data_IF_979036568669
#
_entry.id   IF_979036568669
#
_cell.length_a   1.000
_cell.length_b   1.000
_cell.length_c   1.000
_cell.angle_alpha   90.00
_cell.angle_beta   90.00
_cell.angle_gamma   90.00
#
_symmetry.space_group_name_H-M   'P 1'
#
loop_
_entity.id
_entity.type
_entity.pdbx_description
1 polymer ?
#
# COMPACT_ATOMS: atom_id res chain seq x y z
N UNK A 1 -7.87 39.64 -11.51
CA UNK A 1 -7.39 38.15 -11.62
C UNK A 1 -7.88 36.74 -13.13
N UNK A 2 -7.07 36.31 -13.92
CA UNK A 2 -7.24 35.96 -15.44
C UNK A 2 -7.70 34.45 -15.04
N UNK A 3 -8.13 33.87 -13.85
CA UNK A 3 -9.04 32.68 -13.92
C UNK A 3 -10.26 32.97 -13.04
N UNK A 4 -11.14 32.47 -13.70
CA UNK A 4 -12.43 32.62 -13.11
C UNK A 4 -12.64 31.36 -11.46
N UNK A 5 -11.82 31.46 -10.67
CA UNK A 5 -12.08 30.77 -9.76
C UNK A 5 -12.79 31.16 -8.76
N UNK A 6 -13.37 29.89 -7.89
CA UNK A 6 -14.92 29.81 -7.19
C UNK A 6 -14.64 29.14 -6.35
N UNK A 7 -15.28 28.86 -5.11
CA UNK A 7 -15.43 28.32 -3.88
C UNK A 7 -16.93 28.25 -3.15
N UNK A 8 -16.83 26.62 -2.88
CA UNK A 8 -17.79 26.10 -1.55
C UNK A 8 -17.14 25.76 -0.41
N UNK A 9 -17.81 26.60 0.50
CA UNK A 9 -17.14 26.40 2.08
C UNK A 9 -18.33 25.18 2.53
N UNK A 10 -18.20 23.98 3.21
CA UNK A 10 -18.51 22.85 3.81
C UNK A 10 -18.42 22.28 5.03
N UNK A 11 -17.52 23.19 5.67
CA UNK A 11 -16.96 22.94 7.01
C UNK A 11 -16.41 23.90 7.91
N UNK A 12 -16.77 23.83 9.04
CA UNK A 12 -15.85 24.86 10.35
C UNK A 12 -15.00 24.09 10.79
N UNK A 13 -13.29 24.22 11.17
CA UNK A 13 -12.32 23.50 11.49
C UNK A 13 -12.39 24.13 12.95
N UNK A 14 -11.37 25.14 13.41
CA UNK A 14 -11.36 25.64 14.44
C UNK A 14 -12.40 27.24 14.51
N UNK A 15 -12.49 27.06 15.67
CA UNK A 15 -13.48 28.26 16.39
C UNK A 15 -12.75 28.38 17.58
N UNK A 16 -12.03 29.39 17.72
CA UNK A 16 -12.36 30.19 19.28
C UNK A 16 -13.43 31.53 20.06
N UNK A 17 -13.81 31.03 21.28
CA UNK A 17 -14.65 31.81 21.73
C UNK A 17 -16.21 32.00 20.97
N UNK A 18 -16.68 30.76 20.40
CA UNK A 18 -17.82 31.16 19.47
C UNK A 18 -18.97 29.92 20.01
N UNK A 19 -20.16 30.04 20.02
CA UNK A 19 -21.15 28.87 20.24
C UNK A 19 -20.53 27.45 19.44
N UNK A 20 -20.91 26.76 20.50
CA UNK A 20 -20.60 25.14 19.66
C UNK A 20 -22.25 25.09 18.80
N UNK A 21 -22.07 25.25 18.11
CA UNK A 21 -23.32 24.96 17.23
C UNK A 21 -23.93 23.70 17.37
N UNK A 22 -24.87 22.98 17.70
CA UNK A 22 -25.17 21.31 17.80
C UNK A 22 -25.07 20.20 16.62
N UNK A 23 -25.27 21.25 15.47
CA UNK A 23 -25.24 20.47 14.32
C UNK A 23 -24.79 20.85 12.96
N UNK A 24 -24.35 20.19 12.31
CA UNK A 24 -23.89 20.42 10.74
C UNK A 24 -24.42 21.72 9.88
N UNK A 25 -25.76 20.98 10.08
CA UNK A 25 -26.66 22.32 9.18
C UNK A 25 -26.76 23.62 10.05
N UNK A 26 -26.88 23.85 11.12
CA UNK A 26 -26.64 25.23 11.40
C UNK A 26 -25.15 25.99 11.77
N UNK A 27 -24.21 24.85 11.98
CA UNK A 27 -22.94 25.46 11.48
C UNK A 27 -23.00 26.02 9.61
N UNK A 28 -23.68 25.30 8.99
CA UNK A 28 -23.33 25.63 6.97
C UNK A 28 -24.48 27.17 6.90
N UNK A 29 -25.74 27.13 7.90
CA UNK A 29 -26.60 28.39 7.63
C UNK A 29 -25.89 29.39 8.58
N UNK A 30 -25.16 29.43 10.15
CA UNK A 30 -24.10 30.28 9.98
C UNK A 30 -22.90 30.90 9.25
N UNK A 31 -22.46 30.06 8.76
CA UNK A 31 -21.29 30.24 8.15
C UNK A 31 -21.96 30.93 6.83
N UNK A 32 -22.88 30.99 6.20
CA UNK A 32 -23.54 31.57 5.21
C UNK A 32 -23.87 32.70 5.23
N UNK A 33 -24.70 32.61 6.88
CA UNK A 33 -24.71 34.13 7.47
C UNK A 33 -23.75 34.73 7.83
N UNK A 34 -22.77 34.68 7.29
CA UNK A 34 -21.59 35.64 7.85
C UNK A 34 -20.86 35.96 6.26
N UNK A 35 -21.74 35.52 5.12
CA UNK A 35 -21.00 35.64 3.79
C UNK A 35 -20.25 35.08 2.99
N UNK A 36 -19.81 33.23 4.06
CA UNK A 36 -19.07 32.67 2.84
C UNK A 36 -20.28 32.04 2.02
N UNK A 37 -20.13 31.49 0.82
CA UNK A 37 -20.58 30.36 -0.29
C UNK A 37 -21.14 29.45 0.23
N UNK A 38 -22.10 28.69 0.67
CA UNK A 38 -22.37 27.68 0.51
C UNK A 38 -23.47 27.10 -0.49
N UNK A 39 -22.94 26.01 -0.36
CA UNK A 39 -23.72 24.92 -1.65
C UNK A 39 -24.95 25.16 -1.51
N UNK A 40 -25.93 25.84 -2.21
CA UNK A 40 -27.63 26.06 -2.66
C UNK A 40 -28.25 24.60 -2.46
N UNK A 41 -27.63 23.46 -2.99
CA UNK A 41 -27.88 21.87 -3.49
C UNK A 41 -27.40 21.21 -2.07
N UNK A 42 -27.22 22.02 -0.40
CA UNK A 42 -27.15 20.80 0.68
C UNK A 42 -28.86 20.64 0.99
N UNK A 43 -28.91 19.84 1.67
CA UNK A 43 -30.30 19.21 1.89
C UNK A 43 -30.11 18.48 3.18
N UNK A 44 -30.99 18.60 4.09
CA UNK A 44 -31.12 18.05 5.32
C UNK A 44 -32.37 17.18 5.16
N UNK A 45 -31.52 15.79 5.61
CA UNK A 45 -32.72 14.53 5.27
C UNK A 45 -32.45 13.81 6.37
N UNK A 46 -33.76 12.90 6.80
CA UNK A 46 -34.23 12.44 8.08
C UNK A 46 -33.72 10.79 8.16
N UNK A 47 -33.72 10.40 6.59
CA UNK A 47 -33.87 8.50 6.28
C UNK A 47 -32.77 8.78 6.06
N UNK A 48 -32.38 7.54 5.23
CA UNK A 48 -31.52 6.57 4.21
C UNK A 48 -32.29 6.64 2.78
N UNK A 49 -33.60 6.56 3.01
CA UNK A 49 -34.31 6.21 1.70
C UNK A 49 -34.25 7.63 1.10
N UNK A 50 -34.37 9.16 1.92
CA UNK A 50 -34.39 9.80 1.27
C UNK A 50 -33.00 10.44 0.28
N UNK A 51 -32.30 10.12 1.52
CA UNK A 51 -30.29 10.24 1.07
C UNK A 51 -30.65 9.41 -0.23
N UNK A 52 -30.80 8.59 -0.91
CA UNK A 52 -30.87 7.59 -2.11
C UNK A 52 -31.68 8.14 -2.83
N UNK A 53 -32.83 8.97 -2.30
CA UNK A 53 -33.91 9.40 -3.37
C UNK A 53 -32.84 10.39 -3.75
N UNK A 54 -32.26 11.63 -2.96
CA UNK A 54 -31.44 12.75 -3.05
C UNK A 54 -30.36 11.97 -4.24
N UNK A 55 -29.87 11.18 -3.69
CA UNK A 55 -28.45 11.18 -5.07
C UNK A 55 -29.18 10.86 -6.47
N UNK A 56 -30.44 9.98 -6.66
CA UNK A 56 -30.70 9.62 -7.83
C UNK A 56 -31.34 10.84 -8.56
N UNK A 57 -31.93 12.01 -7.61
CA UNK A 57 -32.22 13.37 -8.21
C UNK A 57 -31.30 13.96 -8.65
N UNK A 58 -29.46 13.95 -8.36
CA UNK A 58 -28.34 14.08 -8.72
C UNK A 58 -27.58 13.91 -9.66
N UNK A 59 -28.20 12.40 -9.63
CA UNK A 59 -27.58 11.87 -10.67
C UNK A 59 -27.69 12.00 -12.30
N UNK A 60 -29.48 12.14 -12.07
CA UNK A 60 -30.16 12.70 -13.38
C UNK A 60 -29.70 13.95 -13.66
N UNK A 61 -29.72 15.02 -12.96
CA UNK A 61 -29.55 16.44 -12.94
C UNK A 61 -27.77 17.05 -12.80
N UNK A 62 -26.60 16.20 -13.02
CA UNK A 62 -25.89 16.11 -13.05
C UNK A 62 -25.13 17.20 -13.98
N UNK A 63 -25.72 16.85 -15.28
CA UNK A 63 -24.79 17.57 -16.47
C UNK A 63 -25.71 19.18 -16.28
N UNK A 64 -26.80 19.49 -15.43
CA UNK A 64 -27.05 20.69 -15.02
C UNK A 64 -26.01 22.06 -14.24
N UNK A 65 -24.88 21.29 -13.90
CA UNK A 65 -24.39 21.70 -12.60
C UNK A 65 -23.06 22.49 -13.22
N UNK A 66 -22.80 23.65 -12.83
CA UNK A 66 -22.34 24.72 -13.76
C UNK A 66 -20.85 24.95 -12.99
N UNK A 67 -20.54 23.34 -12.90
CA UNK A 67 -19.32 22.30 -12.79
C UNK A 67 -19.27 20.80 -12.46
N UNK A 68 -18.43 20.12 -12.45
CA UNK A 68 -18.24 18.80 -12.36
C UNK A 68 -18.37 18.40 -10.62
N UNK A 69 -18.86 17.22 -10.59
CA UNK A 69 -19.64 16.68 -9.34
C UNK A 69 -19.21 14.54 -9.65
N UNK A 70 -18.36 14.17 -8.71
CA UNK A 70 -18.18 12.94 -8.28
C UNK A 70 -19.39 12.72 -7.60
N UNK A 71 -19.95 13.25 -7.15
CA UNK A 71 -21.31 12.29 -5.73
C UNK A 71 -21.83 13.71 -5.10
N UNK A 72 -22.51 12.73 -4.13
CA UNK A 72 -23.08 13.56 -2.85
C UNK A 72 -21.91 13.38 -1.76
N UNK A 73 -21.95 14.12 -0.85
CA UNK A 73 -21.20 13.74 0.66
C UNK A 73 -22.39 13.60 1.95
N UNK A 74 -22.60 12.84 1.98
CA UNK A 74 -23.62 11.90 3.60
C UNK A 74 -23.12 12.41 4.64
N UNK A 75 -23.84 13.30 5.56
CA UNK A 75 -23.04 13.44 7.10
C UNK A 75 -24.06 13.83 7.98
N UNK A 76 -23.45 12.84 8.85
CA UNK A 76 -24.32 12.52 10.59
C UNK A 76 -23.92 14.06 10.76
N UNK A 77 -25.74 14.93 10.87
CA UNK A 77 -26.00 16.21 11.35
C UNK A 77 -25.00 16.55 12.70
N UNK A 78 -25.66 15.35 13.93
CA UNK A 78 -25.25 16.08 15.16
C UNK A 78 -23.64 16.06 15.53
N UNK A 79 -22.85 17.00 15.52
CA UNK A 79 -21.85 16.97 15.98
C UNK A 79 -21.03 16.74 16.88
N UNK A 80 -22.00 15.63 17.93
CA UNK A 80 -21.28 15.58 19.23
C UNK A 80 -21.17 13.65 18.51
N UNK A 81 -22.68 13.13 17.93
CA UNK A 81 -21.81 12.21 17.03
C UNK A 81 -20.78 12.04 16.12
N UNK A 82 -20.71 12.93 15.49
CA UNK A 82 -19.50 12.95 14.86
C UNK A 82 -18.26 12.55 15.70
N UNK A 83 -18.45 13.07 16.44
CA UNK A 83 -17.00 13.13 17.56
C UNK A 83 -16.99 12.03 18.09
N UNK A 84 -18.01 11.24 18.85
CA UNK A 84 -18.14 9.74 19.38
C UNK A 84 -18.02 8.74 18.37
N UNK A 85 -18.58 9.17 16.92
CA UNK A 85 -17.93 7.96 16.28
C UNK A 85 -16.26 8.46 15.72
N UNK A 86 -15.79 9.38 15.11
CA UNK A 86 -14.31 9.47 15.03
C UNK A 86 -13.99 9.07 13.29
N UNK A 87 -12.58 8.85 13.50
CA UNK A 87 -12.30 8.89 12.52
C UNK A 87 -11.10 7.26 12.00
N UNK A 88 -11.16 6.76 11.14
CA UNK A 88 -10.32 5.31 10.67
C UNK A 88 -8.86 5.59 9.87
N UNK A 89 -7.78 5.93 10.15
CA UNK A 89 -7.24 6.16 9.57
C UNK A 89 -6.92 7.96 9.02
N UNK A 90 -7.47 8.25 7.51
CA UNK A 90 -7.39 9.70 7.20
C UNK A 90 -8.96 9.83 7.25
N UNK A 91 -9.97 8.72 7.36
CA UNK A 91 -11.48 8.63 6.94
C UNK A 91 -12.04 9.20 8.01
N UNK A 92 -13.31 9.91 8.13
CA UNK A 92 -14.10 10.47 9.41
C UNK A 92 -15.54 9.04 9.40
N UNK A 93 -15.63 8.50 10.40
CA UNK A 93 -16.47 7.29 10.86
C UNK A 93 -18.22 8.01 10.73
N UNK A 94 -18.27 9.69 10.37
CA UNK A 94 -19.12 10.26 10.16
C UNK A 94 -20.01 10.57 8.87
N UNK A 95 -18.97 10.25 8.14
CA UNK A 95 -19.34 10.80 6.28
C UNK A 95 -18.80 9.91 5.74
N UNK A 96 -19.64 10.06 4.19
CA UNK A 96 -19.40 9.01 3.38
C UNK A 96 -19.55 9.63 1.90
N UNK A 97 -18.27 10.09 0.94
CA UNK A 97 -18.94 9.98 -0.27
C UNK A 97 -19.92 8.96 -0.73
N UNK A 98 -20.92 10.07 -1.26
CA UNK A 98 -21.66 8.43 -2.31
C UNK A 98 -21.82 9.09 -3.72
N UNK A 99 -20.68 8.41 -4.31
CA UNK A 99 -20.49 8.90 -5.72
C UNK A 99 -21.16 8.26 -6.72
N UNK A 100 -21.14 8.96 -7.84
CA UNK A 100 -22.40 9.33 -8.88
C UNK A 100 -21.85 7.62 -9.66
N UNK A 101 -22.51 7.00 -10.04
CA UNK A 101 -22.01 5.89 -11.28
C UNK A 101 -20.92 6.21 -11.77
N UNK A 102 -19.92 5.93 -12.00
CA UNK A 102 -19.04 5.94 -12.86
C UNK A 102 -19.04 5.95 -14.50
N UNK A 103 -18.81 7.13 -15.20
CA UNK A 103 -18.85 7.36 -16.64
C UNK A 103 -18.23 6.00 -17.37
N UNK A 104 -19.41 5.00 -18.29
CA UNK A 104 -18.58 4.00 -18.58
C UNK A 104 -18.41 4.52 -20.56
N UNK A 105 -16.92 3.95 -20.84
CA UNK A 105 -17.17 3.62 -22.25
C UNK A 105 -16.82 2.49 -22.73
N UNK A 106 -17.51 2.13 -24.02
CA UNK A 106 -16.90 1.06 -25.03
C UNK A 106 -16.22 1.08 -25.72
N UNK A 107 -15.12 0.28 -25.64
CA UNK A 107 -14.14 0.10 -26.57
C UNK A 107 -13.49 -1.38 -27.06
N UNK A 108 -12.93 -1.75 -27.99
CA UNK A 108 -12.23 -2.65 -28.05
C UNK A 108 -10.64 -2.98 -27.18
N UNK A 109 -10.75 -4.00 -27.17
CA UNK A 109 -9.31 -4.50 -25.94
C UNK A 109 -8.68 -5.12 -27.29
N UNK A 110 -7.68 -4.51 -27.77
CA UNK A 110 -6.74 -4.77 -28.64
C UNK A 110 -5.51 -5.89 -28.21
N UNK A 111 -5.13 -5.77 -26.76
CA UNK A 111 -4.09 -6.30 -26.57
C UNK A 111 -4.48 -6.30 -25.02
N UNK A 112 -3.78 -7.35 -24.27
CA UNK A 112 -3.21 -7.54 -22.80
C UNK A 112 -1.48 -7.03 -22.32
N UNK A 113 -0.88 -6.32 -22.10
CA UNK A 113 0.68 -5.98 -21.68
C UNK A 113 0.69 -6.35 -20.57
N UNK A 114 2.03 -6.68 -19.61
CA UNK A 114 3.14 -7.04 -18.51
C UNK A 114 3.59 -5.91 -18.05
N UNK A 115 3.25 -5.17 -17.07
CA UNK A 115 4.08 -4.19 -16.60
C UNK A 115 4.49 -5.18 -15.05
N UNK A 116 5.91 -4.55 -14.63
CA UNK A 116 6.53 -5.19 -13.45
C UNK A 116 6.66 -3.73 -12.64
N UNK A 117 5.83 -3.67 -11.51
CA UNK A 117 5.87 -2.79 -10.76
C UNK A 117 6.75 -3.14 -9.83
N UNK A 118 7.29 -2.03 -7.88
CA UNK A 118 8.15 -1.77 -7.52
C UNK A 118 8.71 -2.87 -6.70
N UNK A 119 7.40 -4.44 -6.27
CA UNK A 119 7.59 -5.03 -5.43
C UNK A 119 8.08 -6.27 -6.52
N UNK A 120 8.06 -6.20 -8.06
CA UNK A 120 8.38 -7.19 -9.00
C UNK A 120 7.02 -7.92 -9.16
N UNK A 121 6.20 -6.76 -8.63
CA UNK A 121 4.54 -7.50 -9.24
C UNK A 121 4.66 -7.73 -10.83
N UNK A 122 3.96 -8.83 -11.59
CA UNK A 122 3.50 -8.70 -12.66
C UNK A 122 1.92 -8.33 -12.88
N UNK A 123 1.73 -6.97 -13.87
CA UNK A 123 0.56 -6.63 -13.41
C UNK A 123 0.00 -6.25 -14.71
N UNK A 124 -1.17 -7.20 -15.13
CA UNK A 124 -1.67 -7.12 -16.57
C UNK A 124 -2.30 -5.96 -16.60
N UNK A 125 -2.26 -5.73 -18.14
CA UNK A 125 -3.11 -4.18 -18.51
C UNK A 125 -3.32 -4.09 -19.60
N UNK A 126 -4.83 -3.29 -20.00
CA UNK A 126 -5.27 -3.48 -21.19
C UNK A 126 -4.89 -2.58 -22.30
N UNK A 127 -4.69 -2.96 -23.43
CA UNK A 127 -4.16 -2.19 -24.11
C UNK A 127 -5.42 -1.47 -25.44
N UNK A 128 -6.24 -0.61 -25.25
CA UNK A 128 -7.22 -0.36 -25.88
C UNK A 128 -7.37 0.46 -27.03
N UNK A 129 -8.59 0.34 -27.87
CA UNK A 129 -8.85 1.49 -28.88
C UNK A 129 -9.30 2.82 -28.40
N UNK A 130 -8.68 3.80 -28.60
CA UNK A 130 -8.94 5.15 -27.66
C UNK A 130 -10.72 5.23 -27.93
N UNK A 131 -10.80 5.63 -26.90
CA UNK A 131 -12.20 6.18 -26.50
C UNK A 131 -12.51 7.40 -24.94
N UNK A 132 -13.31 7.98 -25.54
CA UNK A 132 -13.85 9.53 -24.58
C UNK A 132 -14.55 9.09 -23.93
N UNK A 133 -14.02 9.32 -22.39
CA UNK A 133 -14.92 8.98 -21.04
C UNK A 133 -14.22 9.75 -20.12
N UNK A 134 -15.68 10.59 -19.82
CA UNK A 134 -15.16 11.91 -18.93
C UNK A 134 -14.61 12.78 -18.92
N UNK A 135 -14.64 13.24 -20.57
CA UNK A 135 -13.93 14.51 -20.88
C UNK A 135 -12.08 13.88 -21.58
N UNK A 136 -11.95 12.52 -21.12
CA UNK A 136 -10.15 11.95 -21.29
C UNK A 136 -10.27 11.01 -22.14
N UNK A 137 -9.42 10.56 -22.81
CA UNK A 137 -8.91 10.06 -24.01
C UNK A 137 -7.96 9.05 -23.35
N UNK A 138 -8.91 7.90 -23.49
CA UNK A 138 -8.51 6.17 -22.19
C UNK A 138 -7.91 5.50 -23.58
N UNK A 139 -6.65 5.40 -23.39
CA UNK A 139 -5.84 4.23 -24.31
C UNK A 139 -5.49 3.04 -23.42
N UNK A 140 -5.86 2.72 -21.98
CA UNK A 140 -5.10 1.79 -21.43
C UNK A 140 -5.59 1.69 -20.13
N UNK A 141 -5.95 0.83 -19.77
CA UNK A 141 -6.78 0.42 -18.10
C UNK A 141 -6.15 -0.50 -17.42
N UNK A 142 -6.36 -0.59 -16.17
CA UNK A 142 -6.07 -1.80 -15.53
C UNK A 142 -6.81 -2.84 -15.70
N UNK A 143 -6.01 -4.12 -15.43
CA UNK A 143 -6.87 -5.58 -15.37
C UNK A 143 -6.58 -6.38 -14.38
N UNK A 144 -6.10 -5.93 -12.92
CA UNK A 144 -6.00 -6.51 -11.70
C UNK A 144 -4.80 -7.03 -11.54
N UNK A 145 -5.29 -8.23 -12.18
CA UNK A 145 -4.90 -9.76 -12.24
C UNK A 145 -5.03 -10.97 -12.84
N UNK A 146 -4.09 -11.77 -13.37
CA UNK A 146 -4.81 -12.94 -14.42
C UNK A 146 -5.79 -13.42 -13.58
N UNK A 147 -6.14 -13.94 -12.55
CA UNK A 147 -7.24 -14.41 -11.71
C UNK A 147 -8.79 -13.31 -11.81
N UNK A 148 -8.59 -12.16 -11.53
CA UNK A 148 -9.73 -11.26 -12.29
C UNK A 148 -10.26 -11.17 -13.73
N UNK A 149 -8.94 -11.29 -14.49
CA UNK A 149 -9.08 -11.51 -16.16
C UNK A 149 -10.13 -12.68 -15.91
N UNK A 150 -9.54 -13.59 -15.63
CA UNK A 150 -10.31 -15.27 -15.71
C UNK A 150 -11.64 -15.57 -14.89
N UNK A 151 -11.60 -14.26 -14.11
CA UNK A 151 -13.07 -14.49 -13.38
C UNK A 151 -14.07 -13.50 -14.09
N UNK A 152 -13.74 -12.32 -14.62
CA UNK A 152 -14.47 -11.33 -15.83
C UNK A 152 -15.31 -11.74 -17.17
N UNK A 153 -14.42 -13.24 -17.01
CA UNK A 153 -14.10 -13.64 -18.51
C UNK A 153 -13.32 -12.91 -19.61
N UNK A 154 -12.46 -11.78 -19.34
CA UNK A 154 -12.10 -10.89 -20.43
C UNK A 154 -11.29 -11.73 -21.38
N UNK A 155 -11.03 -11.17 -22.66
CA UNK A 155 -10.61 -11.79 -23.67
C UNK A 155 -9.93 -11.00 -24.70
N UNK A 156 -8.87 -11.28 -25.39
CA UNK A 156 -8.44 -9.92 -26.28
C UNK A 156 -9.10 -10.12 -27.74
N UNK A 157 -9.60 -9.34 -27.79
CA UNK A 157 -10.23 -8.81 -29.28
C UNK A 157 -11.71 -8.37 -28.93
N UNK A 158 -12.15 -8.74 -27.15
CA UNK A 158 -13.49 -7.94 -26.75
C UNK A 158 -14.08 -6.56 -27.03
N UNK A 159 -15.02 -6.67 -26.99
CA UNK A 159 -15.71 -4.74 -27.09
C UNK A 159 -16.03 -5.18 -25.50
N UNK A 160 -14.88 -4.10 -24.63
CA UNK A 160 -15.21 -4.07 -23.26
C UNK A 160 -15.88 -2.71 -22.48
N UNK A 161 -16.25 -3.19 -21.66
CA UNK A 161 -16.64 -1.99 -20.78
C UNK A 161 -15.33 -1.25 -20.09
N UNK A 162 -15.10 0.42 -20.05
CA UNK A 162 -13.88 0.59 -19.15
C UNK A 162 -14.91 1.95 -18.68
N UNK A 163 -14.34 2.27 -17.28
CA UNK A 163 -14.78 2.85 -16.77
C UNK A 163 -13.33 3.73 -15.87
N UNK A 164 -14.04 4.96 -15.52
CA UNK A 164 -12.59 5.93 -14.09
C UNK A 164 -13.02 5.31 -12.83
N UNK A 165 -12.61 4.52 -12.07
CA UNK A 165 -12.75 4.25 -11.14
C UNK A 165 -11.74 5.74 -10.25
N UNK A 166 -12.84 6.27 -9.28
CA UNK A 166 -12.40 7.55 -8.65
C UNK A 166 -12.32 8.39 -9.45
N UNK A 167 -12.39 8.60 -10.19
CA UNK A 167 -12.20 9.97 -11.68
C UNK A 167 -10.70 10.06 -11.83
N UNK A 168 -9.49 9.03 -11.74
CA UNK A 168 -8.22 8.67 -11.81
C UNK A 168 -7.78 7.82 -12.48
N UNK A 169 -8.18 6.65 -11.94
CA UNK A 169 -7.11 5.35 -12.82
C UNK A 169 -8.10 4.49 -13.67
N UNK A 170 -8.04 4.69 -15.11
CA UNK A 170 -9.02 3.79 -16.17
C UNK A 170 -9.05 2.22 -15.73
N UNK A 171 -10.05 1.70 -15.50
CA UNK A 171 -10.06 0.05 -15.40
C UNK A 171 -11.28 -0.82 -16.44
N UNK A 172 -11.20 -1.85 -16.69
CA UNK A 172 -11.95 -2.83 -17.14
C UNK A 172 -12.77 -3.42 -16.19
N UNK A 173 -14.06 -2.55 -16.95
CA UNK A 173 -15.08 -3.33 -16.18
C UNK A 173 -15.37 -4.96 -16.64
N UNK A 174 -15.62 -5.03 -17.76
CA UNK A 174 -16.07 -6.42 -17.99
C UNK A 174 -16.11 -6.35 -19.79
N UNK A 175 -16.58 -7.86 -20.75
CA UNK A 175 -16.95 -8.06 -21.85
C UNK A 175 -18.33 -7.81 -21.77
N UNK A 176 -18.57 -7.00 -23.35
CA UNK A 176 -19.77 -7.28 -23.21
C UNK A 176 -19.51 -8.61 -24.56
N UNK A 177 -20.22 -9.54 -24.01
CA UNK A 177 -19.97 -10.96 -24.66
C UNK A 177 -20.97 -10.90 -26.16
N UNK A 178 -22.02 -10.02 -25.61
CA UNK A 178 -23.32 -10.30 -27.28
C UNK A 178 -22.92 -9.82 -28.21
N UNK A 179 -21.30 -9.18 -28.39
CA UNK A 179 -20.72 -8.73 -29.31
C UNK A 179 -19.43 -9.43 -29.99
N UNK A 180 -19.35 -10.93 -29.18
CA UNK A 180 -18.42 -11.86 -29.38
C UNK A 180 -18.61 -12.19 -31.06
N UNK A 181 -16.92 -12.21 -31.67
CA UNK A 181 -17.06 -12.68 -32.86
C UNK A 181 -17.01 -13.90 -32.81
N UNK A 182 -16.50 -14.83 -31.53
CA UNK A 182 -15.86 -16.12 -31.12
C UNK A 182 -14.09 -16.46 -31.87
N UNK A 183 -13.43 -15.05 -31.90
CA UNK A 183 -12.05 -15.36 -32.73
C UNK A 183 -11.42 -14.91 -31.22
N UNK A 184 -12.13 -14.10 -30.25
CA UNK A 184 -11.36 -13.55 -28.97
C UNK A 184 -10.48 -14.77 -28.61
N UNK A 185 -9.69 -14.34 -27.97
CA UNK A 185 -8.30 -15.07 -27.56
C UNK A 185 -8.45 -14.72 -25.62
N UNK A 186 -8.13 -15.97 -25.29
CA UNK A 186 -8.03 -16.66 -23.85
C UNK A 186 -6.70 -15.86 -23.48
N UNK A 187 -6.28 -15.06 -22.36
CA UNK A 187 -5.29 -14.97 -21.61
C UNK A 187 -4.25 -15.58 -20.89
N UNK A 188 -3.44 -15.77 -21.14
CA UNK A 188 -2.12 -17.06 -20.15
C UNK A 188 -1.29 -15.65 -19.78
N UNK A 189 -0.92 -14.86 -18.12
CA UNK A 189 0.04 -14.52 -17.85
C UNK A 189 1.48 -15.14 -18.51
N UNK A 190 1.92 -16.23 -17.70
CA UNK A 190 2.83 -17.27 -18.38
C UNK A 190 3.17 -17.33 -19.70
N UNK A 191 2.15 -17.73 -20.81
CA UNK A 191 2.43 -17.96 -21.90
C UNK A 191 2.73 -16.46 -22.78
N UNK A 192 1.98 -15.09 -21.93
CA UNK A 192 2.39 -13.97 -22.46
C UNK A 192 4.05 -13.72 -22.18
N UNK A 193 4.53 -13.86 -21.11
CA UNK A 193 5.73 -13.68 -21.02
C UNK A 193 7.19 -15.01 -21.49
N UNK A 194 6.35 -15.87 -21.97
CA UNK A 194 7.09 -16.78 -22.14
C UNK A 194 8.14 -16.41 -23.15
N UNK A 195 9.77 -16.91 -22.85
CA UNK A 195 10.74 -16.36 -23.18
C UNK A 195 11.29 -17.34 -24.14
N UNK A 196 11.07 -17.43 -25.43
CA UNK A 196 11.45 -18.75 -26.64
C UNK A 196 12.92 -18.92 -26.28
N UNK A 197 14.06 -17.74 -25.86
CA UNK A 197 15.57 -18.92 -26.23
C UNK A 197 15.32 -19.44 -25.01
N UNK A 198 15.01 -18.94 -23.90
CA UNK A 198 15.17 -19.54 -22.24
C UNK A 198 14.38 -20.94 -22.19
N UNK A 199 13.52 -20.91 -22.64
CA UNK A 199 12.29 -21.72 -22.85
C UNK A 199 11.76 -22.38 -21.45
N UNK A 200 11.42 -21.14 -20.77
CA UNK A 200 10.40 -20.65 -19.93
C UNK A 200 9.76 -19.75 -19.72
N UNK A 201 8.77 -19.11 -18.61
CA UNK A 201 8.18 -17.45 -18.32
C UNK A 201 9.43 -17.50 -17.60
N UNK A 202 9.72 -16.46 -18.25
CA UNK A 202 10.74 -14.86 -17.69
C UNK A 202 10.13 -13.56 -17.56
N UNK A 203 10.83 -12.65 -16.80
CA UNK A 203 10.20 -11.19 -16.66
C UNK A 203 10.72 -10.34 -17.61
N UNK A 204 9.33 -10.14 -18.16
CA UNK A 204 9.82 -9.14 -19.33
C UNK A 204 11.08 -8.41 -19.73
N UNK A 205 11.46 -7.42 -18.43
CA UNK A 205 11.78 -6.22 -18.24
C UNK A 205 13.20 -7.39 -17.60
N UNK A 206 13.65 -7.87 -17.70
CA UNK A 206 14.68 -8.57 -17.36
C UNK A 206 15.41 -9.86 -17.18
N UNK A 207 14.67 -10.77 -17.84
CA UNK A 207 14.91 -12.37 -18.01
C UNK A 207 14.69 -12.95 -17.13
N UNK A 208 14.60 -12.72 -15.81
CA UNK A 208 14.78 -13.46 -14.67
C UNK A 208 13.56 -14.39 -14.49
N UNK A 209 13.58 -15.54 -13.69
CA UNK A 209 12.31 -15.94 -13.19
C UNK A 209 11.32 -15.46 -12.71
N UNK A 210 10.01 -15.99 -12.79
CA UNK A 210 9.11 -15.35 -12.22
C UNK A 210 8.24 -16.53 -11.52
N UNK A 211 8.17 -16.17 -10.18
CA UNK A 211 7.49 -16.97 -9.16
C UNK A 211 6.17 -16.64 -8.94
N UNK A 212 5.28 -17.59 -8.27
CA UNK A 212 3.94 -17.25 -7.86
C UNK A 212 3.92 -18.29 -6.15
N UNK A 213 4.15 -17.15 -5.53
CA UNK A 213 4.27 -17.51 -4.22
C UNK A 213 3.07 -18.40 -3.80
N UNK A 214 3.12 -19.23 -3.04
CA UNK A 214 2.51 -20.27 -2.11
C UNK A 214 0.95 -19.44 -1.30
N UNK A 215 -0.24 -19.31 -2.41
CA UNK A 215 -1.64 -18.86 -1.29
C UNK A 215 -1.51 -17.07 -2.13
N UNK A 216 -1.06 -16.35 -2.93
CA UNK A 216 -0.94 -15.55 -3.57
C UNK A 216 -1.11 -15.31 -5.11
N UNK A 217 -2.08 -14.82 -5.66
CA UNK A 217 -2.52 -14.43 -6.80
C UNK A 217 -1.76 -13.77 -7.92
N UNK A 218 -0.80 -12.84 -7.59
CA UNK A 218 0.11 -12.57 -8.00
C UNK A 218 1.39 -12.86 -8.64
N UNK A 219 1.89 -13.05 -10.07
CA UNK A 219 3.31 -13.58 -10.15
C UNK A 219 4.24 -12.66 -10.32
N UNK A 220 5.64 -13.09 -9.52
CA UNK A 220 6.78 -11.82 -9.13
C UNK A 220 7.93 -12.28 -10.24
N UNK A 221 8.64 -10.63 -10.63
CA UNK A 221 9.71 -10.95 -10.91
C UNK A 221 10.87 -11.71 -9.54
N UNK A 222 11.76 -12.27 -9.76
CA UNK A 222 12.70 -12.56 -8.52
C UNK A 222 13.90 -12.13 -8.29
N UNK A 223 14.53 -11.15 -9.46
CA UNK A 223 15.52 -10.55 -9.53
C UNK A 223 15.19 -8.94 -8.53
N UNK A 224 15.31 -9.20 -7.60
CA UNK A 224 15.44 -7.28 -7.27
C UNK A 224 15.97 -6.18 -7.60
N UNK A 225 17.07 -6.36 -8.04
CA UNK A 225 18.06 -6.13 -9.27
C UNK A 225 17.45 -5.75 -10.53
N UNK A 226 16.03 -6.00 -11.07
CA UNK A 226 15.49 -5.81 -11.97
C UNK A 226 15.28 -4.19 -12.40
N UNK A 227 15.44 -3.55 -13.49
CA UNK A 227 15.41 -2.17 -13.89
C UNK A 227 14.17 -1.39 -13.38
N UNK A 228 13.37 -2.27 -13.90
CA UNK A 228 11.72 -1.68 -13.77
C UNK A 228 11.68 -1.47 -12.48
N UNK A 229 11.63 -2.73 -11.26
CA UNK A 229 12.17 -2.44 -10.08
C UNK A 229 12.93 -1.31 -9.17
N UNK A 230 13.53 -1.07 -9.55
CA UNK A 230 14.84 -0.20 -9.35
C UNK A 230 14.09 1.14 -9.73
N UNK A 231 13.64 1.44 -10.68
CA UNK A 231 13.21 2.58 -11.04
C UNK A 231 11.97 3.35 -10.35
N UNK A 232 10.65 1.93 -10.18
CA UNK A 232 9.72 2.14 -9.69
C UNK A 232 9.92 2.60 -8.00
N UNK A 233 11.00 1.95 -7.51
CA UNK A 233 11.22 2.10 -5.89
C UNK A 233 12.15 3.41 -5.78
N UNK A 234 12.58 3.81 -6.69
CA UNK A 234 13.37 5.11 -6.72
C UNK A 234 12.28 5.90 -6.53
N UNK A 235 10.98 6.38 -7.91
CA UNK A 235 9.99 7.09 -7.77
C UNK A 235 8.88 6.82 -6.21
N UNK A 236 9.23 5.74 -6.10
CA UNK A 236 8.21 5.39 -4.46
C UNK A 236 9.00 6.04 -3.38
N UNK A 237 10.31 5.63 -3.27
CA UNK A 237 11.54 6.27 -2.32
C UNK A 237 11.67 8.26 -2.17
N UNK A 238 11.49 8.38 -3.70
CA UNK A 238 11.32 9.70 -3.76
C UNK A 238 9.88 10.64 -3.45
N UNK A 239 8.94 10.29 -3.34
CA UNK A 239 7.55 10.11 -3.65
C UNK A 239 7.12 11.51 -1.83
N UNK A 240 5.96 11.76 -1.98
CA UNK A 240 5.30 12.61 -1.12
C UNK A 240 5.05 11.86 -0.14
N UNK A 241 4.92 10.76 0.03
CA UNK A 241 4.15 10.29 0.95
C UNK A 241 5.74 9.31 1.26
N UNK A 242 6.70 8.87 0.68
CA UNK A 242 7.93 8.35 1.47
C UNK A 242 9.17 9.62 1.57
N UNK A 243 10.59 9.29 1.27
CA UNK A 243 11.20 11.12 1.73
C UNK A 243 11.02 12.33 1.12
N UNK A 244 10.21 12.47 0.58
CA UNK A 244 9.44 13.80 -0.30
C UNK A 244 10.66 14.53 -1.05
N UNK A 245 11.36 14.18 -1.83
CA UNK A 245 12.74 14.69 -2.39
C UNK A 245 12.05 15.03 -3.70
N UNK A 246 11.56 16.35 -3.53
CA UNK A 246 10.63 17.23 -4.99
C UNK A 246 11.88 17.60 -5.88
N UNK A 247 11.36 17.52 -7.16
CA UNK A 247 11.69 17.47 -8.67
C UNK A 247 12.74 16.31 -9.02
N UNK A 248 12.29 15.02 -8.54
CA UNK A 248 12.48 13.76 -8.82
C UNK A 248 11.12 12.91 -9.25
N UNK A 249 10.64 13.32 -10.65
CA UNK A 249 9.43 12.81 -10.37
C UNK A 249 10.18 11.09 -11.38
N UNK A 250 9.25 10.73 -12.62
CA UNK A 250 9.60 9.10 -13.24
C UNK A 250 10.47 9.65 -14.09
N UNK A 251 10.52 10.77 -14.99
CA UNK A 251 11.22 11.19 -15.99
C UNK A 251 12.68 11.66 -15.50
N UNK A 252 12.88 11.92 -14.30
CA UNK A 252 14.78 12.02 -13.88
C UNK A 252 14.52 11.10 -13.52
N UNK A 253 13.96 10.51 -12.51
CA UNK A 253 14.48 8.72 -12.03
C UNK A 253 14.88 8.01 -13.03
N UNK A 254 14.32 7.62 -13.82
CA UNK A 254 14.97 6.92 -15.59
C UNK A 254 16.11 7.77 -15.66
N UNK A 255 15.94 8.64 -16.54
CA UNK A 255 17.27 9.98 -16.72
C UNK A 255 18.18 9.45 -15.73
N UNK A 256 18.50 8.90 -14.29
CA UNK A 256 19.60 8.91 -13.36
C UNK A 256 19.59 7.76 -13.27
N UNK A 257 19.12 6.86 -13.50
CA UNK A 257 19.10 5.20 -13.54
C UNK A 257 19.61 4.98 -15.06
N UNK A 258 19.23 5.25 -16.06
CA UNK A 258 19.74 4.88 -17.48
C UNK A 258 21.34 5.41 -17.69
N UNK A 259 21.56 6.77 -16.88
CA UNK A 259 22.83 7.47 -17.03
C UNK A 259 23.90 6.65 -16.00
N UNK A 260 22.92 5.47 -15.18
CA UNK A 260 24.24 4.82 -14.18
C UNK A 260 24.41 5.96 -13.08
N UNK A 261 24.00 6.95 -13.25
CA UNK A 261 24.34 8.40 -11.95
C UNK A 261 23.85 7.47 -10.73
N UNK A 262 22.17 6.45 -10.52
CA UNK A 262 21.78 5.83 -9.78
C UNK A 262 21.36 4.78 -9.89
N UNK A 263 21.55 3.73 -8.99
CA UNK A 263 21.18 2.52 -9.05
C UNK A 263 20.38 1.97 -8.26
N UNK A 264 20.49 2.98 -6.70
CA UNK A 264 20.05 1.99 -5.64
C UNK A 264 18.91 3.67 -5.18
N UNK A 265 18.45 3.13 -3.66
CA UNK A 265 17.80 4.94 -3.37
C UNK A 265 19.22 4.92 -2.33
N UNK A 266 20.39 4.62 -2.38
CA UNK A 266 21.26 5.49 -0.97
C UNK A 266 21.93 5.63 -2.95
N UNK A 267 22.51 5.91 -3.50
CA UNK A 267 22.99 6.60 -4.46
C UNK A 267 22.40 8.08 -4.60
N UNK A 268 21.21 7.73 -4.31
CA UNK A 268 21.08 9.55 -4.20
C UNK A 268 21.34 10.81 -3.59
N UNK A 269 21.83 10.03 -2.56
CA UNK A 269 22.66 10.92 -1.35
C UNK A 269 23.83 11.26 -1.89
N UNK A 270 24.66 10.63 -2.98
CA UNK A 270 25.86 10.71 -3.40
C UNK A 270 26.28 11.43 -4.80
N UNK A 271 24.40 11.81 -4.84
CA UNK A 271 24.71 12.43 -6.76
C UNK A 271 25.56 13.84 -6.17
N UNK A 272 25.27 14.45 -5.16
CA UNK A 272 26.55 15.69 -4.96
C UNK A 272 28.21 15.67 -5.18
N UNK A 273 28.92 14.33 -5.58
CA UNK A 273 29.98 14.10 -5.72
C UNK A 273 29.57 13.61 -7.39
N UNK A 274 28.28 13.85 -8.02
CA UNK A 274 28.28 13.79 -9.24
C UNK A 274 27.65 15.01 -10.04
N UNK A 275 28.01 16.15 -9.34
CA UNK A 275 27.34 17.51 -9.53
C UNK A 275 27.74 17.66 -11.30
N UNK A 276 28.94 17.55 -11.65
CA UNK A 276 29.25 17.86 -13.39
C UNK A 276 28.70 16.99 -14.30
N UNK A 277 28.12 15.56 -13.97
CA UNK A 277 27.63 14.63 -14.69
C UNK A 277 26.14 15.02 -14.78
N UNK A 278 25.09 15.43 -13.36
CA UNK A 278 24.34 16.15 -13.81
C UNK A 278 24.00 17.44 -14.52
N UNK A 279 24.81 18.33 -14.51
CA UNK A 279 24.67 19.31 -15.17
C UNK A 279 24.79 19.33 -16.89
N UNK A 280 25.24 18.19 -17.16
CA UNK A 280 25.30 17.40 -18.60
C UNK A 280 23.73 16.82 -19.23
N UNK A 281 22.89 16.42 -18.12
CA UNK A 281 21.97 16.07 -18.10
C UNK A 281 20.97 17.10 -19.26
N UNK A 282 20.38 17.00 -20.23
CA UNK A 282 18.95 17.65 -20.66
C UNK A 282 17.89 18.10 -19.19
N UNK A 283 17.91 19.18 -19.73
CA UNK A 283 17.19 20.28 -18.72
C UNK A 283 17.55 20.69 -16.43
N UNK A 284 18.81 20.18 -16.87
CA UNK A 284 19.30 20.08 -15.84
C UNK A 284 20.53 21.79 -15.75
N UNK A 285 19.83 22.49 -15.56
CA UNK A 285 20.58 24.14 -14.92
C UNK A 285 21.11 23.86 -13.86
N UNK A 286 22.25 24.83 -13.42
CA UNK A 286 22.62 25.10 -12.34
C UNK A 286 21.80 25.25 -10.89
N UNK A 287 20.74 26.27 -11.01
CA UNK A 287 19.35 26.27 -10.03
C UNK A 287 18.99 24.79 -9.98
N UNK A 288 18.55 24.27 -10.89
CA UNK A 288 18.07 23.17 -10.92
C UNK A 288 18.41 21.69 -10.07
N UNK A 289 19.80 21.67 -10.37
CA UNK A 289 20.83 20.89 -9.89
C UNK A 289 20.52 21.56 -7.89
N UNK A 290 21.31 22.60 -7.96
CA UNK A 290 21.12 22.86 -6.46
C UNK A 290 19.89 22.53 -5.71
N UNK A 291 18.56 23.25 -6.18
CA UNK A 291 17.43 22.82 -5.61
C UNK A 291 17.61 21.05 -5.38
N UNK A 292 17.76 20.32 -6.72
CA UNK A 292 17.51 18.96 -6.54
C UNK A 292 18.58 18.53 -5.00
N UNK A 293 20.16 18.68 -5.05
CA UNK A 293 20.64 18.54 -4.00
C UNK A 293 20.07 19.08 -2.50
N UNK A 294 19.98 19.74 -2.52
CA UNK A 294 18.94 20.60 -1.59
C UNK A 294 17.99 19.61 -0.77
N UNK A 295 16.87 19.51 -2.03
CA UNK A 295 15.99 18.71 -1.77
C UNK A 295 16.58 16.99 -1.06
N UNK A 296 17.66 16.40 -1.77
CA UNK A 296 18.17 15.58 -1.69
C UNK A 296 18.41 15.68 0.21
N UNK A 297 19.07 16.60 0.45
CA UNK A 297 19.66 16.74 1.77
C UNK A 297 19.09 16.86 2.79
N UNK A 298 17.87 18.00 2.42
CA UNK A 298 16.74 17.90 3.09
C UNK A 298 15.92 16.80 3.82
N UNK A 299 15.94 15.86 2.97
CA UNK A 299 15.04 14.70 3.33
C UNK A 299 16.13 13.59 4.12
N UNK A 300 17.00 13.85 4.40
CA UNK A 300 17.57 12.77 5.77
C UNK A 300 17.05 13.50 6.82
N UNK A 301 16.33 14.23 7.08
CA UNK A 301 15.47 14.47 8.63
C UNK A 301 14.30 13.64 8.12
N UNK A 302 13.68 13.47 7.32
CA UNK A 302 12.73 12.45 7.32
C UNK A 302 12.35 11.59 9.03
N UNK A 303 11.00 11.70 9.43
CA UNK A 303 10.36 10.53 10.29
C UNK A 303 10.85 9.35 9.70
N UNK A 304 11.04 8.51 10.57
CA UNK A 304 11.54 6.76 10.75
C UNK A 304 10.40 6.05 9.98
N UNK A 305 9.36 6.42 10.29
CA UNK A 305 8.09 6.39 9.57
C UNK A 305 8.03 6.56 8.12
N UNK A 306 8.52 7.63 7.86
CA UNK A 306 8.30 7.72 6.26
C UNK A 306 9.86 6.83 5.93
N UNK A 307 10.67 6.65 5.90
CA UNK A 307 12.09 5.82 5.64
C UNK A 307 11.79 4.71 5.83
N UNK A 308 10.66 3.78 6.60
CA UNK A 308 10.40 2.35 6.61
C UNK A 308 8.92 2.34 5.19
N UNK A 309 8.68 3.53 5.34
CA UNK A 309 7.21 3.24 4.13
C UNK A 309 8.17 3.47 2.42
N UNK A 310 9.35 4.11 2.41
CA UNK A 310 10.35 4.58 1.19
C UNK A 310 10.90 3.41 0.77
N UNK A 311 11.29 2.34 1.82
CA UNK A 311 12.27 1.34 1.78
C UNK A 311 11.65 0.35 1.38
N UNK A 312 10.22 0.20 0.79
CA UNK A 312 8.94 0.13 -0.37
C UNK A 312 8.97 -1.84 0.41
N UNK A 313 9.09 -2.11 1.48
CA UNK A 313 9.13 -3.14 2.53
C UNK A 313 7.46 -4.01 1.83
N UNK A 314 7.51 -5.28 1.36
CA UNK A 314 6.46 -5.52 0.61
C UNK A 314 5.08 -6.10 2.30
N UNK A 315 4.10 -5.38 1.64
CA UNK A 315 2.56 -5.70 2.98
C UNK A 315 3.05 -4.16 3.88
N UNK A 316 3.97 -3.04 4.01
CA UNK A 316 4.13 -2.19 4.91
C UNK A 316 3.85 -0.72 4.00
N UNK A 317 2.67 -0.55 4.07
CA UNK A 317 2.19 0.72 4.09
C UNK A 317 2.40 1.56 4.95
N UNK A 318 1.93 2.88 4.52
CA UNK A 318 2.65 4.13 5.25
C UNK A 318 1.68 3.74 6.50
N UNK A 319 0.28 3.75 7.05
CA UNK A 319 0.34 3.28 8.18
C UNK A 319 1.11 2.37 8.75
N UNK A 320 0.98 1.01 8.76
CA UNK A 320 1.95 0.13 9.09
C UNK A 320 3.37 0.46 9.35
N UNK A 321 3.71 1.21 8.35
CA UNK A 321 5.43 1.64 8.87
C UNK A 321 5.50 2.85 10.17
N UNK A 322 4.33 3.81 9.77
CA UNK A 322 4.15 4.57 11.15
C UNK A 322 4.02 3.97 12.49
N UNK A 323 3.39 2.69 12.41
CA UNK A 323 3.10 1.82 13.72
C UNK A 323 4.16 1.26 13.97
N UNK A 324 5.16 0.57 13.18
CA UNK A 324 6.54 -0.08 13.37
C UNK A 324 7.61 1.18 13.87
N UNK A 325 7.31 2.00 13.24
CA UNK A 325 8.22 2.99 13.51
C UNK A 325 8.04 3.66 15.08
N UNK A 326 6.81 4.03 15.94
CA UNK A 326 6.44 4.19 17.06
C UNK A 326 7.21 3.07 18.29
N UNK A 327 6.61 1.83 17.35
CA UNK A 327 6.79 0.78 18.56
C UNK A 327 8.64 0.44 18.86
N UNK A 328 9.34 0.47 17.35
CA UNK A 328 10.88 -0.25 17.45
C UNK A 328 11.32 1.38 17.87
N UNK A 329 11.23 2.54 17.30
CA UNK A 329 11.96 3.42 16.91
C UNK A 329 13.54 3.22 16.17
N UNK A 330 13.75 2.60 15.83
CA UNK A 330 15.36 1.85 14.96
C UNK A 330 14.85 0.83 14.26
N UNK A 331 15.32 0.85 12.59
CA UNK A 331 15.05 -0.24 11.86
C UNK A 331 15.78 -1.28 12.07
N UNK A 332 17.05 -1.27 12.91
CA UNK A 332 18.00 -2.57 13.59
C UNK A 332 17.24 -3.27 14.45
N UNK A 333 16.51 -2.56 15.44
CA UNK A 333 15.65 -3.11 16.33
C UNK A 333 14.79 -3.75 15.45
N UNK A 334 14.00 -2.97 14.92
CA UNK A 334 12.69 -3.93 13.64
C UNK A 334 13.18 -5.34 13.22
N UNK A 335 14.32 -5.36 12.37
CA UNK A 335 15.12 -6.26 11.89
C UNK A 335 15.18 -7.34 12.92
N UNK A 336 15.60 -6.80 14.13
CA UNK A 336 16.27 -8.15 15.27
C UNK A 336 14.83 -8.49 15.81
N UNK A 337 13.50 -7.72 16.30
CA UNK A 337 12.17 -8.21 17.01
C UNK A 337 11.62 -9.19 15.71
N UNK A 338 11.53 -8.94 14.81
CA UNK A 338 11.03 -9.50 13.48
C UNK A 338 11.70 -10.87 13.55
N UNK A 339 12.68 -11.03 12.99
CA UNK A 339 13.37 -12.14 13.59
C UNK A 339 13.07 -13.09 14.78
N UNK A 340 13.11 -12.77 15.85
CA UNK A 340 13.23 -13.19 16.61
C UNK A 340 11.48 -14.14 17.02
N UNK A 341 10.71 -13.20 16.85
CA UNK A 341 9.08 -13.48 16.51
C UNK A 341 8.95 -14.71 15.95
N UNK A 342 9.59 -14.43 14.39
CA UNK A 342 9.21 -15.64 13.51
C UNK A 342 10.15 -17.02 14.39
N UNK A 343 10.95 -17.32 14.97
CA UNK A 343 12.00 -18.26 15.18
C UNK A 343 10.88 -18.43 16.86
N UNK A 344 10.35 -17.75 17.38
CA UNK A 344 9.29 -18.16 18.37
C UNK A 344 8.30 -18.64 18.28
N UNK A 345 7.65 -18.34 16.64
CA UNK A 345 6.35 -18.82 16.13
C UNK A 345 6.56 -20.25 15.54
N UNK A 346 7.98 -20.63 14.98
CA UNK A 346 8.17 -22.01 14.05
C UNK A 346 8.56 -22.57 15.68
N UNK A 347 9.21 -22.42 16.29
CA UNK A 347 8.80 -23.36 17.96
C UNK A 347 7.60 -23.71 18.07
N UNK A 348 6.89 -22.89 18.32
CA UNK A 348 5.50 -22.75 18.75
C UNK A 348 4.86 -23.93 17.51
N UNK A 349 5.05 -23.55 16.97
CA UNK A 349 4.02 -24.91 15.42
C UNK A 349 4.83 -26.22 15.73
N UNK A 350 6.13 -26.24 15.75
CA UNK A 350 6.96 -27.35 16.33
C UNK A 350 6.40 -28.14 17.36
N UNK A 351 6.34 -27.36 18.70
CA UNK A 351 6.00 -27.35 20.05
C UNK A 351 4.22 -28.20 19.87
N UNK A 352 3.19 -27.47 18.85
CA UNK A 352 2.18 -28.26 18.70
C UNK A 352 1.73 -29.36 17.79
N UNK A 353 2.67 -29.30 16.99
CA UNK A 353 3.03 -30.65 16.25
C UNK A 353 3.80 -31.83 17.22
N UNK A 354 4.31 -31.52 17.83
CA UNK A 354 4.95 -32.76 17.99
C UNK A 354 4.06 -33.50 19.53
N UNK A 355 2.71 -31.93 19.92
CA UNK A 355 2.04 -32.37 21.11
C UNK A 355 0.78 -32.92 19.98
N UNK A 356 0.61 -33.19 19.02
CA UNK A 356 -0.31 -34.08 18.36
C UNK A 356 -0.42 -35.32 18.40
N UNK A 357 -1.45 -36.09 18.43
CA UNK A 357 -1.75 -37.34 18.44
C UNK A 357 -0.86 -38.14 18.20
N UNK A 358 -0.67 -37.77 16.76
CA UNK A 358 0.98 -38.20 15.69
C UNK A 358 1.86 -38.38 16.01
N UNK A 359 2.50 -36.78 17.01
CA UNK A 359 3.72 -36.78 17.25
C UNK A 359 4.06 -37.23 18.51
N UNK A 360 2.82 -37.89 19.61
CA UNK A 360 3.08 -38.31 20.16
C UNK A 360 3.09 -40.02 19.96
N UNK A 361 2.74 -40.39 18.80
CA UNK A 361 2.25 -41.54 18.45
C UNK A 361 3.84 -41.75 18.32
N UNK A 362 4.49 -40.87 17.31
CA UNK A 362 6.30 -40.98 16.96
C UNK A 362 6.62 -41.35 17.99
N UNK A 363 6.60 -40.72 19.21
CA UNK A 363 7.76 -40.79 20.09
C UNK A 363 7.75 -41.92 20.91
N UNK A 364 6.72 -42.38 21.01
CA UNK A 364 6.16 -43.64 21.88
C UNK A 364 6.38 -44.70 21.02
N UNK A 365 7.29 -45.16 20.08
CA UNK A 365 7.97 -46.52 20.14
C UNK A 365 7.66 -47.02 20.90
N UNK A 366 7.38 -48.55 20.97
CA UNK A 366 6.89 -49.53 21.90
C UNK A 366 7.34 -50.27 22.77
N UNK A 367 9.19 -49.90 22.56
CA UNK A 367 9.82 -50.33 23.76
C UNK A 367 10.08 -49.35 24.53
N UNK A 368 10.36 -47.98 24.48
CA UNK A 368 10.31 -47.19 25.71
C UNK A 368 8.98 -46.60 26.39
N UNK A 369 8.02 -46.95 26.06
CA UNK A 369 6.97 -47.02 27.12
C UNK A 369 6.83 -48.19 28.02
N UNK A 370 7.75 -49.10 28.38
CA UNK A 370 7.92 -50.55 29.20
C UNK A 370 8.76 -49.98 29.96
N UNK A 371 9.78 -48.89 29.67
CA UNK A 371 10.73 -48.31 30.93
C UNK A 371 11.06 -47.21 32.00
N UNK A 372 9.39 -46.39 31.57
CA UNK A 372 9.24 -45.34 32.26
C UNK A 372 7.58 -45.11 32.70
N UNK A 373 6.91 -46.22 32.30
CA UNK A 373 5.18 -46.29 32.79
C UNK A 373 4.66 -46.89 34.12
N UNK A 374 5.22 -45.64 35.16
CA UNK A 374 4.29 -45.66 36.37
C UNK A 374 3.62 -44.45 36.07
N UNK A 375 1.97 -44.77 36.47
CA UNK A 375 0.94 -43.60 35.86
C UNK A 375 0.83 -42.16 36.78
N UNK A 376 1.92 -41.96 37.88
CA UNK A 376 2.48 -40.64 38.44
C UNK A 376 3.57 -40.12 37.96
N UNK A 377 4.10 -40.39 37.33
CA UNK A 377 5.57 -40.13 36.41
C UNK A 377 4.62 -38.88 34.93
N UNK A 378 3.97 -40.03 34.46
CA UNK A 378 3.10 -39.49 33.50
C UNK A 378 2.09 -37.73 33.63
N UNK A 379 1.51 -38.21 35.26
CA UNK A 379 1.05 -37.23 35.80
C UNK A 379 1.87 -35.62 36.07
N UNK A 380 2.89 -36.00 36.32
CA UNK A 380 3.66 -35.03 37.19
C UNK A 380 4.66 -34.44 36.03
N UNK A 381 4.39 -34.98 34.89
CA UNK A 381 5.27 -34.50 33.65
C UNK A 381 4.00 -33.64 32.43
N UNK A 382 3.03 -33.60 32.99
CA UNK A 382 1.70 -32.92 32.18
C UNK A 382 0.82 -31.83 32.94
N UNK A 383 1.36 -31.58 34.00
CA UNK A 383 1.09 -30.18 34.98
C UNK A 383 2.07 -28.99 34.69
N UNK A 384 1.05 -27.90 35.00
CA UNK A 384 1.12 -26.46 34.29
C UNK A 384 2.71 -25.85 34.52
N UNK A 385 3.51 -26.48 35.77
CA UNK A 385 4.27 -26.42 36.37
C UNK A 385 5.33 -27.10 35.80
N UNK A 386 5.47 -28.36 35.45
CA UNK A 386 6.67 -28.67 34.90
C UNK A 386 6.85 -28.50 33.33
N UNK A 387 5.78 -27.81 32.80
CA UNK A 387 6.08 -27.10 31.57
C UNK A 387 6.73 -25.93 31.84
N UNK A 388 6.66 -24.99 32.75
CA UNK A 388 7.01 -23.41 33.37
C UNK A 388 8.35 -24.16 33.67
N UNK A 389 8.72 -24.74 34.33
CA UNK A 389 10.07 -25.41 34.84
C UNK A 389 11.12 -26.05 33.96
N UNK A 390 10.77 -26.20 32.21
CA UNK A 390 12.02 -26.37 31.19
C UNK A 390 11.64 -24.76 30.71
N UNK A 391 11.34 -23.81 30.69
CA UNK A 391 11.70 -22.75 30.10
C UNK A 391 13.24 -21.75 30.85
N UNK A 392 13.86 -22.57 30.22
CA UNK A 392 15.44 -21.72 30.48
C UNK A 392 15.00 -19.83 30.59
N UNK A 393 16.34 -19.32 30.65
CA UNK A 393 16.58 -17.59 30.96
C UNK A 393 16.08 -17.38 29.40
N UNK A 394 16.98 -17.77 28.44
CA UNK A 394 16.72 -17.59 27.01
C UNK A 394 15.31 -17.89 26.73
N UNK A 395 14.43 -18.46 26.91
CA UNK A 395 12.59 -18.86 26.63
C UNK A 395 11.80 -17.47 27.29
N UNK A 396 12.72 -17.10 28.50
CA UNK A 396 11.92 -16.14 29.37
C UNK A 396 12.13 -14.64 28.13
N UNK A 397 13.40 -14.25 27.80
CA UNK A 397 13.57 -13.31 26.99
C UNK A 397 12.80 -13.42 26.40
N UNK A 398 12.30 -14.61 25.21
CA UNK A 398 11.51 -14.95 23.55
C UNK A 398 10.03 -14.42 24.54
N UNK A 399 10.07 -14.88 25.51
CA UNK A 399 8.41 -14.64 25.90
C UNK A 399 8.07 -13.05 26.22
N UNK A 400 8.91 -12.39 26.58
CA UNK A 400 8.98 -10.78 26.29
C UNK A 400 8.84 -9.89 25.10
N UNK A 401 9.80 -10.39 24.01
CA UNK A 401 9.45 -10.01 22.75
C UNK A 401 8.24 -10.40 22.27
N UNK A 402 7.45 -11.60 22.89
CA UNK A 402 6.18 -12.21 22.38
C UNK A 402 5.14 -10.88 23.11
N UNK A 403 5.09 -10.37 24.17
CA UNK A 403 4.27 -9.29 24.80
C UNK A 403 4.51 -8.18 23.45
N UNK A 404 5.83 -7.96 23.22
CA UNK A 404 5.83 -6.46 22.69
C UNK A 404 5.77 -6.30 21.27
N UNK A 405 5.18 -7.56 20.15
CA UNK A 405 4.95 -7.70 19.38
C UNK A 405 3.34 -8.14 19.02
N UNK A 406 2.94 -9.23 19.91
CA UNK A 406 1.63 -9.40 20.43
C UNK A 406 0.65 -8.11 20.76
N UNK A 407 1.21 -7.05 21.01
CA UNK A 407 0.66 -5.92 21.49
C UNK A 407 0.71 -5.26 20.08
N UNK A 408 0.87 -5.61 19.00
CA UNK A 408 0.78 -4.85 17.94
C UNK A 408 -0.40 -5.39 17.09
N UNK A 409 -1.84 -5.06 17.41
CA UNK A 409 -2.72 -5.64 16.75
C UNK A 409 -3.02 -6.35 15.24
N UNK A 410 -1.58 -5.17 14.17
CA UNK A 410 -2.25 -5.23 12.64
C UNK A 410 -0.80 -6.05 12.20
N UNK A 411 0.00 -6.39 12.82
CA UNK A 411 1.28 -7.35 12.28
C UNK A 411 0.92 -8.78 12.48
N UNK A 412 0.33 -9.66 11.16
CA UNK A 412 0.04 -10.45 11.12
C UNK A 412 1.38 -11.19 10.02
N UNK A 413 1.30 -12.94 10.30
CA UNK A 413 2.71 -13.82 9.69
C UNK A 413 3.00 -12.94 8.42
N UNK A 414 2.20 -12.50 7.80
CA UNK A 414 2.42 -12.53 6.48
C UNK A 414 3.54 -11.13 6.39
N UNK A 415 3.17 -10.03 7.13
CA UNK A 415 3.72 -8.81 7.04
C UNK A 415 5.26 -9.39 7.73
N UNK A 416 5.09 -10.10 9.16
CA UNK A 416 6.55 -10.29 9.82
C UNK A 416 7.47 -10.88 8.58
N UNK A 417 6.92 -11.76 7.86
CA UNK A 417 7.73 -13.33 6.72
C UNK A 417 8.24 -12.01 5.67
N UNK A 418 7.61 -11.00 5.26
CA UNK A 418 7.78 -9.60 4.75
C UNK A 418 9.28 -8.96 4.75
N UNK A 419 8.61 -8.34 6.17
CA UNK A 419 9.94 -7.55 6.77
C UNK A 419 11.33 -8.22 7.17
N UNK A 420 11.00 -9.96 7.38
CA UNK A 420 12.45 -10.51 7.57
C UNK A 420 13.27 -11.15 6.23
N UNK A 421 12.00 -11.33 5.34
CA UNK A 421 13.04 -11.71 4.13
C UNK A 421 13.30 -10.40 3.39
N UNK A 422 12.66 -9.18 3.62
CA UNK A 422 13.61 -7.99 3.14
C UNK A 422 14.67 -7.55 3.74
N UNK A 423 15.05 -7.53 5.39
CA UNK A 423 16.48 -7.81 5.98
C UNK A 423 17.21 -8.62 5.92
N UNK A 424 16.77 -9.73 5.23
CA UNK A 424 17.80 -10.81 5.22
C UNK A 424 18.39 -10.98 3.64
N UNK A 425 17.90 -9.95 2.89
CA UNK A 425 18.85 -9.63 1.41
C UNK A 425 20.02 -8.72 1.67
N UNK A 426 21.21 -9.26 1.24
CA UNK A 426 22.56 -8.64 1.44
C UNK A 426 21.99 -7.27 0.87
N UNK A 427 21.92 -6.68 -0.32
CA UNK A 427 21.55 -5.83 -0.90
C UNK A 427 20.79 -4.95 -0.16
N UNK A 428 19.98 -5.34 0.15
CA UNK A 428 18.81 -4.52 1.36
C UNK A 428 19.67 -4.03 2.52
N UNK A 429 20.63 -4.61 2.99
CA UNK A 429 21.31 -4.09 4.48
C UNK A 429 21.89 -3.13 3.63
N UNK A 430 23.09 -3.45 2.68
CA UNK A 430 23.86 -2.66 2.15
C UNK A 430 23.50 -1.19 1.84
N UNK A 431 22.49 -1.07 0.95
CA UNK A 431 21.72 0.04 1.05
C UNK A 431 21.02 0.68 2.41
N UNK A 432 20.63 0.22 3.52
CA UNK A 432 20.64 0.85 4.56
C UNK A 432 22.13 1.42 5.57
N UNK A 433 22.75 0.67 5.07
CA UNK A 433 24.12 0.63 5.95
C UNK A 433 24.66 2.23 4.64
N UNK A 434 24.77 2.34 3.58
CA UNK A 434 24.96 3.55 3.18
C UNK A 434 23.75 4.63 2.99
N UNK A 435 22.58 4.15 3.89
CA UNK A 435 21.62 5.28 4.02
C UNK A 435 22.13 5.74 5.17
N UNK A 436 22.92 5.46 6.13
CA UNK A 436 23.30 5.67 7.28
C UNK A 436 24.05 6.71 7.03
N UNK A 437 25.23 6.07 6.04
CA UNK A 437 26.56 6.75 6.19
C UNK A 437 26.25 8.12 5.78
N UNK A 438 25.24 7.97 4.73
CA UNK A 438 25.28 8.89 4.08
C UNK A 438 24.36 10.23 5.11
N UNK A 439 23.74 9.97 6.43
CA UNK A 439 23.51 10.52 7.72
C UNK A 439 22.09 10.37 7.45
N UNK A 440 21.54 9.84 6.95
CA UNK A 440 19.73 9.75 6.70
C UNK A 440 19.21 9.18 8.36
N UNK A 441 18.13 9.63 8.77
CA UNK A 441 17.63 9.36 9.88
C UNK A 441 16.98 8.31 9.65
N UNK A 442 17.60 7.06 10.78
CA UNK A 442 17.36 5.74 10.96
C UNK A 442 16.85 5.47 12.13
N UNK A 443 16.82 6.53 13.07
CA UNK A 443 16.10 6.41 14.34
C UNK A 443 15.30 7.35 14.97
N UNK A 444 14.53 7.15 16.07
CA UNK A 444 13.77 8.15 16.52
C UNK A 444 13.94 8.28 18.19
N UNK A 445 14.15 9.01 18.59
CA UNK A 445 13.85 9.28 19.96
C UNK A 445 12.42 8.97 20.36
N UNK A 446 12.70 7.71 21.25
CA UNK A 446 11.22 7.67 21.62
C UNK A 446 10.50 8.63 22.59
N UNK A 447 9.13 8.71 21.57
CA UNK A 447 8.23 9.62 22.02
C UNK A 447 7.35 8.94 23.33
N UNK A 448 7.87 10.11 24.45
CA UNK A 448 7.02 9.74 25.68
C UNK A 448 5.91 9.62 25.42
N UNK A 449 4.91 8.65 25.98
CA UNK A 449 3.09 8.75 25.64
C UNK A 449 2.90 9.98 26.34
N UNK A 450 2.35 10.33 25.30
CA UNK A 450 1.70 11.96 26.08
C UNK A 450 0.65 10.70 26.81
N UNK A 451 0.32 11.35 28.49
CA UNK A 451 -0.74 10.92 29.24
C UNK A 451 -2.01 11.86 28.34
N UNK A 452 -2.81 11.13 27.43
CA UNK A 452 -4.32 11.54 27.36
C UNK A 452 -4.68 12.49 28.76
N UNK A 453 -5.18 13.71 28.88
CA UNK A 453 -5.63 14.00 30.13
C UNK A 453 -7.43 13.12 30.29
#
# INVERSE_FOLDING_TARGET
AKRPLDIYIYTLGYAEGKPTLPTHWETMEYLKSLGFKVNPSNALLTSIEEVDEYHRTWVEKRESLPYEADGIVVKVDSLTLQEQLGNVGHEPRWAIAYKFPAVQGTTRLKEIRVSVGRTGTLNPYAVLEPVSVGGVTIKQAALHNEDDIRRKDIRIGDMVLVQRAGEVIPEVVGPIKSKRSGQEKEFSLLEKIFDSDQQRPACPECGAEVIKPEGEVMYYCSNAACPAQVQERLEHFVSRGGMDIRGIGESLSATLFENGLVRDVADLYYLKEKREQLLKLERMAEKSVDNLLEAIDKSKDRPLARLTFALGIRHVGAEMAGVLAQKFNDLDALAKAIREWLKVKATREKLKAKATREGLKAKATREKLKAQATREGLKAQATREGLKAKATREKLKTLATREELLSIPTVGPKIAESIDTFFKQEENRRIIDRLKEAGVRVEEEAVKPKELP
#
